data_IF_514876953400
#
_entry.id   IF_514876953400
#
_cell.length_a   1.000
_cell.length_b   1.000
_cell.length_c   1.000
_cell.angle_alpha   90.00
_cell.angle_beta   90.00
_cell.angle_gamma   90.00
#
_symmetry.space_group_name_H-M   'P 1'
#
loop_
_entity.id
_entity.type
_entity.pdbx_description
1 polymer ?
#
# COMPACT_ATOMS: atom_id res chain seq x y z
N UNK A 1 2.67 -5.64 5.33
CA UNK A 1 3.74 -5.24 4.26
C UNK A 1 3.41 -3.94 4.25
N UNK A 2 4.59 -2.87 3.61
CA UNK A 2 4.88 -1.69 3.43
C UNK A 2 5.67 -1.51 2.03
N UNK A 3 4.64 -1.13 1.27
CA UNK A 3 5.31 -0.67 -0.31
C UNK A 3 5.89 0.78 -0.47
N UNK A 4 6.98 0.93 -1.35
CA UNK A 4 8.24 1.63 -1.45
C UNK A 4 8.93 2.16 0.01
N UNK A 5 9.96 1.30 0.45
CA UNK A 5 10.82 1.96 1.07
C UNK A 5 11.66 3.11 1.33
N UNK A 6 10.33 4.61 2.20
CA UNK A 6 10.88 5.80 2.27
C UNK A 6 10.69 6.11 3.84
N UNK A 7 10.65 7.12 3.98
CA UNK A 7 10.69 7.87 5.18
C UNK A 7 9.37 7.16 6.08
N UNK A 8 8.10 7.34 5.29
CA UNK A 8 7.28 7.25 5.91
C UNK A 8 7.24 5.52 6.09
N UNK A 9 7.77 4.75 5.51
CA UNK A 9 7.86 2.78 5.70
C UNK A 9 8.78 3.21 6.66
N UNK A 10 9.97 4.04 6.51
CA UNK A 10 10.69 3.20 7.90
C UNK A 10 10.24 3.55 9.51
N UNK A 11 9.42 4.64 9.38
CA UNK A 11 8.65 5.02 10.65
C UNK A 11 7.42 3.39 10.64
N UNK A 12 6.74 3.67 9.55
CA UNK A 12 5.83 1.94 9.81
C UNK A 12 6.74 0.82 10.34
N UNK A 13 7.59 0.56 9.44
CA UNK A 13 8.62 -1.22 10.01
C UNK A 13 9.02 -0.63 11.23
N UNK A 14 9.43 0.61 12.40
CA UNK A 14 9.22 0.71 13.43
C UNK A 14 8.24 0.24 14.76
N UNK A 15 7.08 0.65 14.17
CA UNK A 15 5.56 0.60 14.62
C UNK A 15 5.48 -0.55 14.64
N UNK A 16 5.60 -1.38 13.08
CA UNK A 16 5.39 -2.59 13.30
C UNK A 16 6.12 -3.90 14.16
N UNK A 17 7.29 -3.42 14.07
CA UNK A 17 8.17 -4.26 15.07
C UNK A 17 7.79 -4.27 16.95
N UNK A 18 7.01 -2.98 17.17
CA UNK A 18 6.82 -2.48 18.14
C UNK A 18 5.65 -2.98 18.94
N UNK A 19 4.86 -3.41 17.37
CA UNK A 19 3.59 -4.20 17.85
C UNK A 19 3.80 -5.66 17.60
N UNK A 20 4.87 -6.37 17.34
CA UNK A 20 5.13 -7.67 17.30
C UNK A 20 4.99 -8.41 15.76
N UNK A 21 4.84 -7.23 15.16
CA UNK A 21 4.20 -8.09 13.69
C UNK A 21 5.38 -8.24 12.67
N UNK A 22 5.33 -9.14 12.07
CA UNK A 22 6.15 -9.14 10.93
C UNK A 22 6.25 -8.55 9.70
N UNK A 23 7.63 -7.55 10.13
CA UNK A 23 7.71 -6.81 8.93
C UNK A 23 7.96 -6.47 7.80
N UNK A 24 7.35 -6.68 6.56
CA UNK A 24 7.86 -6.93 4.87
C UNK A 24 8.06 -5.47 4.27
N UNK A 25 8.84 -5.35 3.59
CA UNK A 25 8.93 -3.95 2.72
C UNK A 25 9.42 -4.66 1.63
N UNK A 26 8.89 -3.83 0.61
CA UNK A 26 8.83 -4.46 -0.60
C UNK A 26 9.35 -2.75 -1.81
N UNK A 27 10.60 -2.92 -2.32
CA UNK A 27 10.49 -1.72 -3.05
C UNK A 27 11.79 -1.80 -4.61
N UNK A 28 11.81 -1.01 -5.68
CA UNK A 28 12.30 -1.20 -6.77
C UNK A 28 13.55 -1.08 -6.63
N UNK A 29 14.01 -0.31 -5.75
CA UNK A 29 15.57 0.47 -5.20
C UNK A 29 16.01 -0.49 -3.94
N UNK A 30 16.93 -1.14 -4.50
CA UNK A 30 18.11 -2.26 -3.48
C UNK A 30 18.72 -1.14 -2.05
N UNK A 31 19.14 -0.03 -2.76
CA UNK A 31 20.38 1.01 -1.61
C UNK A 31 19.21 1.61 -0.36
N UNK A 32 17.60 1.18 -0.69
CA UNK A 32 17.03 1.54 0.59
C UNK A 32 16.82 0.43 1.73
N UNK A 33 17.49 -0.89 1.53
CA UNK A 33 17.06 -2.02 2.50
C UNK A 33 18.21 -1.79 3.60
N UNK A 34 19.15 -1.43 3.31
CA UNK A 34 20.21 -0.98 4.46
C UNK A 34 19.50 -0.05 5.71
N UNK A 35 18.41 0.54 4.94
CA UNK A 35 17.80 1.66 6.48
C UNK A 35 16.46 0.67 7.16
N UNK A 36 16.47 -0.25 7.02
CA UNK A 36 15.22 -0.73 7.81
C UNK A 36 15.90 -1.93 8.28
N UNK A 37 16.34 -1.72 9.69
CA UNK A 37 17.00 -2.53 10.20
C UNK A 37 16.12 -3.53 11.25
N UNK A 38 14.65 -3.50 11.39
CA UNK A 38 13.31 -3.79 11.68
C UNK A 38 12.83 -4.41 10.90
N UNK A 39 12.96 -4.88 9.77
CA UNK A 39 12.52 -5.48 8.41
C UNK A 39 12.19 -7.23 8.75
N UNK A 40 12.04 -7.54 9.22
CA UNK A 40 12.18 -9.11 8.94
C UNK A 40 12.36 -9.42 7.50
N UNK A 41 11.79 -9.12 6.31
CA UNK A 41 12.10 -8.99 4.91
C UNK A 41 12.41 -7.73 4.04
N UNK A 42 13.15 -8.06 3.12
CA UNK A 42 13.20 -6.82 2.23
C UNK A 42 13.18 -7.51 0.61
N UNK A 43 12.25 -6.96 0.09
CA UNK A 43 12.12 -7.59 -1.36
C UNK A 43 12.04 -6.59 -2.76
N UNK A 44 12.88 -7.34 -3.08
CA UNK A 44 13.35 -5.94 -4.61
C UNK A 44 11.95 -6.70 -5.22
N UNK A 45 11.49 -5.76 -6.38
CA UNK A 45 10.56 -5.85 -7.17
C UNK A 45 10.92 -5.04 -8.27
N UNK A 46 10.63 -5.59 -9.49
CA UNK A 46 10.99 -4.83 -10.58
C UNK A 46 9.62 -4.02 -11.20
N UNK A 47 9.82 -2.44 -11.67
CA UNK A 47 9.47 -1.58 -11.80
C UNK A 47 9.93 -1.03 -13.29
N UNK A 48 8.57 -0.73 -14.00
CA UNK A 48 9.02 -0.42 -15.38
C UNK A 48 7.71 0.75 -15.74
N UNK A 49 8.76 2.33 -15.18
CA UNK A 49 8.21 3.26 -15.36
C UNK A 49 7.63 3.91 -16.97
N UNK A 50 7.92 3.00 -17.80
CA UNK A 50 7.51 3.55 -19.05
C UNK A 50 5.96 2.44 -19.50
N UNK A 51 5.89 1.92 -19.22
CA UNK A 51 4.91 0.66 -18.86
C UNK A 51 3.93 0.73 -17.85
N UNK A 52 4.18 1.63 -16.75
CA UNK A 52 3.51 1.80 -15.23
C UNK A 52 3.16 0.05 -14.57
N UNK A 53 4.33 -0.86 -14.96
CA UNK A 53 3.98 -2.12 -14.79
C UNK A 53 4.87 -2.49 -13.50
N UNK A 54 4.25 -3.66 -12.65
CA UNK A 54 5.10 -3.80 -11.52
C UNK A 54 5.29 -5.35 -11.26
N UNK A 55 6.16 -5.84 -11.31
CA UNK A 55 6.62 -7.17 -11.14
C UNK A 55 5.66 -7.94 -9.82
N UNK A 56 5.19 -9.10 -9.84
CA UNK A 56 4.40 -9.19 -9.10
C UNK A 56 4.56 -9.18 -7.48
N UNK A 57 4.42 -9.02 -6.89
CA UNK A 57 4.96 -8.48 -5.39
C UNK A 57 4.93 -10.37 -4.62
N UNK A 58 5.86 -10.75 -4.35
CA UNK A 58 5.90 -12.27 -3.94
C UNK A 58 5.26 -12.51 -2.57
N UNK A 59 4.31 -11.68 -2.25
CA UNK A 59 3.99 -12.09 -0.74
C UNK A 59 2.34 -12.34 -0.81
N UNK A 60 2.14 -13.63 -0.13
CA UNK A 60 1.04 -13.71 0.70
C UNK A 60 0.39 -13.16 1.51
N UNK A 61 -0.37 -12.48 1.01
CA UNK A 61 -1.74 -12.15 2.20
C UNK A 61 -2.62 -12.63 3.00
N UNK A 62 -2.66 -12.33 4.04
CA UNK A 62 -3.45 -13.35 5.05
C UNK A 62 -4.34 -12.13 5.93
N UNK A 63 -5.80 -12.61 6.24
CA UNK A 63 -6.43 -12.14 7.12
C UNK A 63 -5.86 -10.77 8.47
N UNK A 64 -4.76 -11.39 8.56
CA UNK A 64 -3.51 -10.48 9.58
C UNK A 64 -2.74 -9.79 9.23
N UNK A 65 -3.11 -9.31 7.57
CA UNK A 65 -2.32 -8.83 7.33
C UNK A 65 -2.52 -7.70 7.06
N UNK A 66 -1.31 -6.69 7.03
CA UNK A 66 -2.21 -4.89 7.15
C UNK A 66 -1.18 -4.58 6.18
N UNK A 67 -1.17 -3.89 4.96
CA UNK A 67 -0.48 -3.52 3.28
C UNK A 67 -0.74 -1.82 3.65
N UNK A 68 0.27 -1.29 3.43
CA UNK A 68 0.36 0.31 3.54
C UNK A 68 1.24 0.40 2.23
N UNK A 69 0.75 1.14 1.61
CA UNK A 69 0.81 1.78 -0.14
C UNK A 69 1.63 3.23 0.00
N UNK A 70 2.45 3.29 -0.07
CA UNK A 70 3.39 4.74 -0.19
C UNK A 70 3.51 5.31 -1.54
N UNK A 71 3.22 6.48 -1.80
CA UNK A 71 2.96 7.23 -3.21
C UNK A 71 4.53 7.49 -3.92
N UNK A 72 4.55 6.68 -4.41
CA UNK A 72 5.84 7.14 -5.56
C UNK A 72 6.20 6.34 -6.41
N UNK A 73 5.82 6.52 -7.70
CA UNK A 73 5.86 5.89 -8.66
C UNK A 73 4.88 4.30 -9.03
N UNK A 74 4.78 3.85 -8.10
CA UNK A 74 4.15 2.52 -8.71
C UNK A 74 2.81 2.16 -8.08
N UNK A 75 2.69 3.24 -7.07
CA UNK A 75 1.41 3.00 -6.16
C UNK A 75 0.33 2.39 -6.38
N UNK A 76 -0.38 2.70 -8.10
CA UNK A 76 -1.46 2.09 -8.73
C UNK A 76 -1.34 0.78 -9.00
N UNK A 77 -0.35 0.55 -9.53
CA UNK A 77 -0.02 -1.69 -10.14
C UNK A 77 0.08 -1.53 -8.33
N UNK A 78 1.00 -1.33 -7.52
CA UNK A 78 0.56 -1.91 -6.38
C UNK A 78 -0.56 -2.15 -5.50
N UNK A 79 -1.34 -1.29 -5.84
CA UNK A 79 -2.70 -1.67 -5.33
C UNK A 79 -3.79 -2.51 -6.17
N UNK A 80 -3.28 -2.39 -7.16
CA UNK A 80 -3.97 -3.35 -8.46
C UNK A 80 -3.73 -4.97 -7.74
N UNK A 81 -2.64 -5.00 -7.40
CA UNK A 81 -2.10 -6.47 -6.80
C UNK A 81 -2.89 -6.62 -5.29
N UNK A 82 -2.92 -5.85 -4.35
CA UNK A 82 -3.14 -6.23 -3.47
C UNK A 82 -5.10 -5.88 -3.08
N UNK A 83 -5.68 -5.06 -3.94
CA UNK A 83 -7.14 -4.77 -2.84
C UNK A 83 -7.89 -5.69 -3.11
N UNK A 84 -7.82 -6.89 -4.22
CA UNK A 84 -8.44 -7.96 -4.01
C UNK A 84 -8.11 -9.09 -2.95
N UNK A 85 -7.17 -8.92 -1.88
CA UNK A 85 -6.15 -9.88 -1.48
C UNK A 85 -7.19 -9.86 -0.26
N UNK A 86 -6.71 -10.64 0.82
CA UNK A 86 -7.56 -10.90 2.44
C UNK A 86 -7.04 -10.12 3.40
N UNK A 87 -6.37 -9.25 3.00
CA UNK A 87 -5.78 -8.28 3.95
C UNK A 87 -6.74 -7.15 5.19
N UNK A 88 -6.44 -7.52 6.40
CA UNK A 88 -7.67 -6.87 7.33
C UNK A 88 -7.45 -5.26 7.28
N UNK A 89 -6.36 -5.03 6.40
CA UNK A 89 -5.83 -3.52 6.01
C UNK A 89 -5.26 -3.05 5.27
N UNK A 90 -5.62 -2.17 4.02
CA UNK A 90 -5.11 -2.03 3.29
C UNK A 90 -5.15 -0.19 3.05
N UNK A 91 -4.01 0.61 3.54
CA UNK A 91 -4.08 1.74 2.98
C UNK A 91 -3.41 2.56 2.02
N UNK A 92 -3.56 3.23 1.30
CA UNK A 92 -2.87 4.26 0.37
C UNK A 92 -2.95 5.26 0.88
N UNK A 93 -1.46 5.62 1.11
CA UNK A 93 -0.99 7.18 1.21
C UNK A 93 -0.75 7.93 0.32
N UNK A 94 -1.75 8.61 -0.08
CA UNK A 94 -2.03 9.57 -1.29
C UNK A 94 -2.43 10.54 -1.60
N UNK A 95 -2.30 11.90 -1.83
CA UNK A 95 -3.56 12.94 -1.64
C UNK A 95 -4.95 12.57 -2.03
N UNK A 96 -6.05 13.29 -1.82
CA UNK A 96 -7.02 13.20 -2.34
C UNK A 96 -7.44 13.09 -3.72
N UNK A 97 -6.48 14.20 -4.03
CA UNK A 97 -6.73 14.31 -6.09
C UNK A 97 -5.89 12.71 -6.46
N UNK A 98 -4.96 12.26 -6.35
CA UNK A 98 -3.74 11.57 -6.85
C UNK A 98 -4.78 9.76 -6.03
N UNK A 99 -5.38 9.98 -4.93
CA UNK A 99 -6.20 8.99 -4.82
C UNK A 99 -7.46 8.61 -5.22
N UNK A 100 -7.99 9.47 -6.06
CA UNK A 100 -8.94 9.62 -6.84
C UNK A 100 -8.61 9.40 -8.44
N UNK A 101 -8.14 9.68 -8.41
CA UNK A 101 -7.55 8.98 -10.09
C UNK A 101 -7.17 7.86 -10.12
N UNK A 102 -6.40 7.65 -9.21
CA UNK A 102 -6.11 5.92 -9.14
C UNK A 102 -7.13 5.07 -9.07
N UNK A 103 -8.27 5.55 -8.39
CA UNK A 103 -9.42 4.53 -8.06
C UNK A 103 -10.17 4.78 -9.49
N UNK A 104 -10.30 5.63 -10.21
CA UNK A 104 -10.94 5.92 -11.52
C UNK A 104 -10.14 5.17 -12.48
N UNK A 105 -9.14 5.10 -12.73
CA UNK A 105 -8.37 4.14 -13.39
C UNK A 105 -8.88 2.75 -13.21
N UNK A 106 -8.05 2.26 -12.08
CA UNK A 106 -8.78 0.51 -11.46
C UNK A 106 -9.85 0.44 -11.26
N UNK A 107 -11.02 0.74 -11.55
CA UNK A 107 -12.34 0.85 -11.86
C UNK A 107 -12.29 0.69 -13.34
N UNK A 108 -11.59 1.23 -13.86
CA UNK A 108 -12.05 1.05 -15.44
C UNK A 108 -11.31 0.00 -16.08
N UNK A 109 -10.29 -0.41 -15.40
CA UNK A 109 -9.49 -1.73 -15.49
C UNK A 109 -10.14 -3.17 -14.92
N UNK A 110 -9.57 -3.63 -13.93
CA UNK A 110 -9.30 -4.87 -13.77
C UNK A 110 -10.50 -5.43 -12.70
N UNK A 111 -9.60 -4.53 -11.50
CA UNK A 111 -10.51 -4.10 -10.05
C UNK A 111 -11.86 -4.27 -9.89
N UNK A 112 -12.34 -4.90 -9.19
CA UNK A 112 -13.88 -4.71 -8.75
C UNK A 112 -14.05 -3.59 -7.58
N UNK A 113 -14.91 -2.54 -8.12
CA UNK A 113 -15.22 -1.32 -7.48
C UNK A 113 -15.59 -1.97 -5.81
N UNK A 114 -15.86 -3.48 -5.64
CA UNK A 114 -15.95 -3.59 -4.20
C UNK A 114 -14.52 -4.42 -3.34
N UNK A 115 -13.62 -4.41 -4.17
CA UNK A 115 -12.04 -4.43 -3.52
C UNK A 115 -11.66 -3.48 -3.26
N UNK A 116 -11.97 -2.37 -4.00
CA UNK A 116 -11.48 -1.08 -3.58
C UNK A 116 -11.88 -0.26 -2.26
N UNK A 117 -13.15 -0.88 -1.99
CA UNK A 117 -14.18 0.05 -1.05
C UNK A 117 -13.38 -0.06 -0.06
N UNK A 118 -12.43 -1.57 0.07
CA UNK A 118 -12.10 -1.85 1.67
C UNK A 118 -10.27 -1.12 1.75
N UNK A 119 -10.06 -0.60 0.94
CA UNK A 119 -8.99 0.48 0.38
C UNK A 119 -9.33 2.37 1.34
N UNK A 120 -8.22 2.58 2.62
CA UNK A 120 -8.54 3.55 3.12
C UNK A 120 -6.82 4.44 2.88
N UNK A 121 -7.80 6.09 2.79
CA UNK A 121 -7.15 6.73 2.77
C UNK A 121 -6.17 7.05 4.07
N UNK A 122 -4.62 6.85 3.82
CA UNK A 122 -4.18 6.98 5.04
C UNK A 122 -3.74 8.42 5.04
N UNK A 123 -3.03 9.33 3.63
CA UNK A 123 -2.84 10.31 3.83
C UNK A 123 -4.15 11.55 3.90
N UNK A 124 -4.05 12.25 5.65
CA UNK A 124 -5.24 12.83 5.39
C UNK A 124 -6.41 12.36 6.96
N UNK A 125 -4.83 12.24 7.73
CA UNK A 125 -5.03 11.86 9.43
C UNK A 125 -6.26 12.79 10.01
N UNK A 126 -7.55 12.84 9.65
CA UNK A 126 -8.48 14.12 10.36
C UNK A 126 -8.73 13.17 11.89
N UNK A 127 -8.28 13.90 12.80
CA UNK A 127 -7.83 13.75 14.20
C UNK A 127 -8.56 14.18 14.59
N UNK A 128 -10.01 14.75 14.10
CA UNK A 128 -11.28 14.90 14.72
C UNK A 128 -11.77 13.86 15.04
N UNK A 129 -12.39 13.60 15.94
CA UNK A 129 -13.85 12.61 16.45
C UNK A 129 -14.94 12.09 15.38
N UNK A 130 -14.55 11.05 14.82
CA UNK A 130 -15.91 10.62 13.90
C UNK A 130 -15.64 10.99 12.30
N UNK A 131 -15.63 9.58 11.43
CA UNK A 131 -16.55 9.02 10.84
C UNK A 131 -15.92 8.14 9.65
N UNK A 132 -16.31 7.02 9.78
CA UNK A 132 -15.68 6.31 8.56
C UNK A 132 -16.62 6.67 7.53
N UNK A 133 -16.05 7.62 6.51
CA UNK A 133 -16.14 7.78 4.82
C UNK A 133 -16.27 6.52 4.12
N UNK A 134 -17.12 5.53 3.95
CA UNK A 134 -17.48 4.66 3.12
C UNK A 134 -17.59 5.90 1.90
N UNK A 135 -17.04 5.26 0.37
CA UNK A 135 -17.03 6.07 -0.26
C UNK A 135 -18.66 6.00 -0.97
N UNK A 136 -19.69 6.61 -1.25
CA UNK A 136 -20.81 6.64 -1.74
C UNK A 136 -21.26 5.57 -2.85
N UNK A 137 -21.49 4.44 -2.67
CA UNK A 137 -22.58 3.10 -3.97
C UNK A 137 -23.60 4.17 -4.14
N UNK A 138 -24.01 3.97 -5.75
CA UNK A 138 -24.88 4.68 -6.59
C UNK A 138 -26.35 4.49 -6.14
#
# INVERSE_FOLDING_TARGET
MITRAGHIGLALAGMGRILGMRVVVVDDRLEWFQRFPEADEAIIVAYDAAMEALAPIPVTLARSSHVVITTWGWDEPALEQVASSPAAYIGLVASRRKAKQIFEDLVAGVVPAEDLAQVQLAAGLDLAPRRQTRVPSP
#
